data_IF_477708851988
#
_entry.id   IF_477708851988
#
_cell.length_a   1.000
_cell.length_b   1.000
_cell.length_c   1.000
_cell.angle_alpha   90.00
_cell.angle_beta   90.00
_cell.angle_gamma   90.00
#
_symmetry.space_group_name_H-M   'P 1'
#
loop_
_entity.id
_entity.type
_entity.pdbx_description
1 polymer ?
#
# COMPACT_ATOMS: atom_id res chain seq x y z
N UNK A 1 -11.52 -10.45 -5.43
CA UNK A 1 -10.92 -9.39 -6.03
C UNK A 1 -9.56 -8.80 -6.90
N UNK A 2 -8.69 -9.37 -5.67
CA UNK A 2 -7.51 -9.60 -6.12
C UNK A 2 -6.91 -10.38 -7.26
N UNK A 3 -7.36 -11.57 -7.31
CA UNK A 3 -6.77 -12.96 -8.29
C UNK A 3 -7.28 -12.45 -9.98
N UNK A 4 -8.10 -11.64 -9.98
CA UNK A 4 -8.41 -10.97 -11.31
C UNK A 4 -7.39 -10.04 -11.52
N UNK A 5 -6.71 -9.15 -10.80
CA UNK A 5 -5.47 -8.71 -11.03
C UNK A 5 -4.54 -9.00 -11.14
N UNK A 6 -3.73 -9.86 -10.20
CA UNK A 6 -2.67 -11.36 -10.38
C UNK A 6 -2.99 -11.88 -11.69
N UNK A 7 -4.12 -12.23 -12.28
CA UNK A 7 -4.35 -12.62 -13.11
C UNK A 7 -2.86 -12.24 -14.63
N UNK A 8 -2.91 -11.22 -14.00
CA UNK A 8 -2.06 -10.68 -15.36
C UNK A 8 -0.69 -10.06 -14.41
N UNK A 9 -0.62 -9.35 -13.19
CA UNK A 9 0.39 -9.32 -13.00
C UNK A 9 1.31 -10.07 -12.03
N UNK A 10 0.83 -11.56 -11.80
CA UNK A 10 1.84 -12.01 -11.23
C UNK A 10 3.15 -12.47 -12.21
N UNK A 11 2.96 -12.36 -13.77
CA UNK A 11 4.19 -12.29 -14.13
C UNK A 11 4.19 -13.83 -14.82
N UNK A 12 3.21 -14.97 -14.73
CA UNK A 12 2.63 -16.03 -15.61
C UNK A 12 2.36 -16.07 -16.79
N UNK A 13 1.32 -14.94 -17.34
CA UNK A 13 0.82 -14.79 -18.31
C UNK A 13 1.18 -13.56 -19.03
N UNK A 14 1.77 -14.09 -20.45
CA UNK A 14 1.48 -12.66 -21.43
C UNK A 14 0.14 -11.87 -21.40
N UNK A 15 -0.01 -10.58 -21.27
CA UNK A 15 -1.03 -9.71 -21.10
C UNK A 15 -1.40 -9.72 -22.33
N UNK A 16 -2.30 -10.42 -22.80
CA UNK A 16 -3.03 -11.17 -24.08
C UNK A 16 -3.05 -10.60 -24.92
N UNK A 17 -3.38 -10.70 -26.70
CA UNK A 17 -3.58 -10.03 -27.27
C UNK A 17 -5.01 -9.06 -26.90
N UNK A 18 -4.68 -7.97 -26.95
CA UNK A 18 -5.42 -6.55 -27.13
C UNK A 18 -6.03 -6.63 -28.34
N UNK A 19 -7.16 -6.60 -28.74
CA UNK A 19 -8.16 -6.20 -30.04
C UNK A 19 -7.28 -4.98 -30.82
N UNK A 20 -6.90 -3.72 -29.94
CA UNK A 20 -6.49 -2.61 -29.99
C UNK A 20 -4.83 -2.21 -29.91
N UNK A 21 -4.14 -3.38 -29.74
CA UNK A 21 -2.80 -2.52 -29.02
C UNK A 21 -1.59 -3.98 -29.48
N UNK A 22 -2.48 -5.30 -29.94
CA UNK A 22 -1.88 -6.85 -29.83
C UNK A 22 -1.16 -7.61 -29.14
N UNK A 23 -0.08 -7.91 -28.86
CA UNK A 23 0.37 -8.91 -27.58
C UNK A 23 0.96 -7.93 -26.95
N UNK A 24 0.82 -7.93 -25.61
CA UNK A 24 1.47 -7.17 -24.34
C UNK A 24 2.06 -7.88 -23.76
N UNK A 25 3.78 -8.22 -23.70
CA UNK A 25 4.19 -8.89 -22.57
C UNK A 25 5.12 -8.27 -21.41
N UNK A 26 4.43 -8.90 -20.20
CA UNK A 26 4.87 -8.46 -19.13
C UNK A 26 6.44 -9.20 -18.54
N UNK A 27 7.05 -8.22 -18.53
CA UNK A 27 8.69 -8.85 -18.12
C UNK A 27 8.34 -9.00 -16.71
N UNK A 28 9.33 -10.15 -15.54
CA UNK A 28 9.18 -10.23 -14.66
C UNK A 28 10.01 -8.85 -14.21
N UNK A 29 10.77 -8.25 -14.91
CA UNK A 29 11.54 -6.48 -14.25
C UNK A 29 11.20 -5.76 -14.65
N UNK A 30 9.33 -5.14 -14.64
CA UNK A 30 8.78 -4.29 -14.72
C UNK A 30 7.98 -4.01 -12.90
N UNK A 31 8.55 -2.92 -13.14
CA UNK A 31 7.81 -2.23 -11.30
C UNK A 31 6.14 -3.12 -11.40
N UNK A 32 5.36 -3.38 -12.19
CA UNK A 32 4.20 -3.76 -12.42
C UNK A 32 3.85 -5.18 -12.12
N UNK A 33 4.62 -5.87 -12.22
CA UNK A 33 4.68 -6.90 -11.63
C UNK A 33 4.80 -7.46 -10.55
N UNK A 34 3.91 -7.97 -9.66
CA UNK A 34 3.96 -8.07 -8.15
C UNK A 34 4.46 -9.93 -8.11
N UNK A 35 4.19 -11.04 -9.02
CA UNK A 35 5.18 -12.08 -9.13
C UNK A 35 4.13 -13.51 -8.46
N UNK A 36 4.46 -14.38 -8.29
CA UNK A 36 3.57 -15.88 -7.90
C UNK A 36 4.15 -15.48 -6.32
N UNK A 37 5.33 -15.46 -6.00
CA UNK A 37 5.98 -15.09 -4.57
C UNK A 37 5.20 -14.01 -3.91
N UNK A 38 4.08 -13.78 -2.96
CA UNK A 38 3.49 -12.88 -2.29
C UNK A 38 4.27 -12.51 -0.75
N UNK A 39 5.09 -13.35 -0.52
CA UNK A 39 5.16 -13.27 0.63
C UNK A 39 6.08 -11.81 0.95
N UNK A 40 6.52 -11.17 0.22
CA UNK A 40 7.59 -10.16 0.15
C UNK A 40 6.15 -9.06 0.09
N UNK A 41 5.17 -9.03 -0.09
CA UNK A 41 3.62 -8.01 -0.50
C UNK A 41 3.24 -8.01 0.59
N UNK A 42 2.58 -6.55 1.56
CA UNK A 42 1.91 -6.44 2.10
C UNK A 42 0.31 -7.15 1.91
N UNK A 43 -0.09 -7.97 3.36
CA UNK A 43 -1.19 -9.15 3.18
C UNK A 43 -2.27 -7.89 2.45
N UNK A 44 -3.02 -9.06 1.74
CA UNK A 44 -4.50 -9.09 0.97
C UNK A 44 -4.57 -9.99 0.72
N UNK A 45 -6.56 -10.37 0.32
CA UNK A 45 -6.96 -10.96 0.52
C UNK A 45 -7.13 -11.74 2.32
N UNK A 46 -7.14 -10.83 2.88
CA UNK A 46 -7.63 -11.21 4.40
C UNK A 46 -8.33 -10.42 5.03
N UNK A 47 -9.43 -10.97 5.89
CA UNK A 47 -10.06 -10.05 6.35
C UNK A 47 -9.91 -9.49 7.41
N UNK A 48 -9.91 -8.02 7.66
CA UNK A 48 -9.47 -7.45 8.92
C UNK A 48 -10.81 -7.34 9.99
N UNK A 49 -10.33 -6.98 11.13
CA UNK A 49 -9.02 -6.96 11.93
C UNK A 49 -8.23 -8.30 11.88
N UNK A 50 -6.95 -8.32 11.99
CA UNK A 50 -6.44 -9.41 12.43
C UNK A 50 -6.38 -9.25 13.99
N UNK A 51 -6.57 -10.22 14.44
CA UNK A 51 -6.56 -10.59 16.31
C UNK A 51 -5.09 -9.92 16.11
N UNK A 52 -4.98 -9.17 17.47
CA UNK A 52 -4.09 -8.86 18.54
C UNK A 52 -3.34 -7.66 17.80
N UNK A 53 -4.12 -6.99 16.15
CA UNK A 53 -3.04 -5.98 15.51
C UNK A 53 -3.35 -4.99 16.57
N UNK A 54 -1.75 -4.49 17.58
CA UNK A 54 -2.49 -3.07 18.03
C UNK A 54 -1.50 -1.62 17.23
N UNK A 55 -1.36 -2.21 16.31
CA UNK A 55 -0.57 -1.35 15.34
C UNK A 55 -1.82 -0.50 14.40
N UNK A 56 -3.12 -1.28 14.44
CA UNK A 56 -4.06 -1.32 13.57
C UNK A 56 -4.99 -0.24 14.30
N UNK A 57 -5.92 0.75 13.59
CA UNK A 57 -6.68 1.55 14.03
C UNK A 57 -8.34 0.90 14.92
N UNK A 58 -8.51 1.39 15.81
CA UNK A 58 -9.51 0.56 16.60
C UNK A 58 -11.30 0.63 15.72
N UNK A 59 -11.62 1.25 14.39
CA UNK A 59 -12.48 1.19 13.75
C UNK A 59 -12.33 0.12 12.77
N UNK A 60 -11.47 -0.81 12.47
CA UNK A 60 -10.66 -1.77 11.59
C UNK A 60 -11.67 -2.63 12.52
N UNK A 61 -11.60 -3.20 14.04
CA UNK A 61 -12.04 -3.87 14.81
C UNK A 61 -13.76 -3.75 15.11
N UNK A 62 -13.94 -2.49 14.96
CA UNK A 62 -15.52 -2.33 15.44
C UNK A 62 -16.36 -2.73 14.31
N UNK A 63 -15.92 -2.06 13.05
CA UNK A 63 -16.92 -1.47 12.00
C UNK A 63 -16.12 -1.91 10.47
N UNK A 64 -15.11 -2.94 10.63
CA UNK A 64 -14.49 -2.94 9.31
C UNK A 64 -14.26 -1.55 8.17
N UNK A 65 -13.90 -0.65 8.96
CA UNK A 65 -13.71 0.91 8.32
C UNK A 65 -12.25 1.42 8.91
N UNK A 66 -11.50 2.00 7.62
CA UNK A 66 -10.27 2.68 7.56
C UNK A 66 -10.88 4.29 7.99
N UNK A 67 -9.83 5.09 8.75
CA UNK A 67 -9.76 6.09 8.76
C UNK A 67 -10.18 7.41 7.43
N UNK A 68 -10.04 6.54 6.34
CA UNK A 68 -9.94 7.48 5.01
C UNK A 68 -11.25 6.87 4.11
N UNK A 69 -12.42 7.95 3.74
CA UNK A 69 -13.24 7.02 3.10
C UNK A 69 -12.98 6.67 1.68
N UNK A 70 -11.32 7.35 1.19
CA UNK A 70 -11.06 6.71 -0.12
C UNK A 70 -10.76 5.52 -0.05
N UNK A 71 -9.94 4.55 1.02
CA UNK A 71 -8.97 3.48 1.17
C UNK A 71 -10.77 2.35 1.87
N UNK A 72 -10.98 1.82 0.83
CA UNK A 72 -12.07 0.97 0.87
C UNK A 72 -11.68 -0.64 0.93
N UNK A 73 -12.06 -1.26 2.45
CA UNK A 73 -12.07 -2.67 2.03
C UNK A 73 -13.57 -3.38 1.65
N UNK A 74 -12.85 -4.61 0.68
CA UNK A 74 -13.91 -5.29 0.17
C UNK A 74 -14.08 -6.54 1.03
N UNK A 75 -15.34 -6.44 1.25
CA UNK A 75 -16.21 -7.61 1.74
C UNK A 75 -15.31 -7.57 3.52
N UNK A 76 -15.06 -6.71 4.18
CA UNK A 76 -13.75 -6.96 5.24
C UNK A 76 -12.71 -7.03 4.97
N UNK A 77 -12.02 -7.34 3.74
CA UNK A 77 -11.10 -7.78 3.58
C UNK A 77 -10.27 -6.66 2.69
N UNK A 78 -9.02 -6.50 2.97
CA UNK A 78 -8.12 -5.95 2.02
C UNK A 78 -7.70 -6.64 0.85
N UNK A 79 -8.20 -5.57 -0.38
CA UNK A 79 -7.82 -6.64 -1.03
C UNK A 79 -6.70 -5.33 -2.49
N UNK A 80 -6.36 -5.66 -3.63
CA UNK A 80 -5.35 -4.92 -4.43
C UNK A 80 -6.14 -3.30 -4.64
N UNK A 81 -7.68 -3.17 -4.56
CA UNK A 81 -8.50 -1.88 -5.05
C UNK A 81 -8.49 -1.50 -3.66
N UNK A 82 -8.54 -1.93 -2.73
CA UNK A 82 -8.50 -0.98 -1.64
C UNK A 82 -7.05 0.17 -1.57
N UNK A 83 -6.31 0.02 -2.46
CA UNK A 83 -5.30 0.91 -2.39
C UNK A 83 -4.58 1.34 -3.68
N UNK A 84 -5.73 0.55 -4.95
CA UNK A 84 -5.31 0.97 -6.30
C UNK A 84 -6.87 1.22 -6.57
N UNK A 85 -7.36 2.51 -7.41
CA UNK A 85 -8.30 2.37 -8.57
C UNK A 85 -7.73 2.97 -10.07
N UNK A 86 -7.55 2.22 -10.59
CA UNK A 86 -7.42 1.63 -12.03
C UNK A 86 -7.66 2.27 -13.12
N UNK A 87 -9.25 3.49 -12.69
CA UNK A 87 -9.79 4.24 -13.46
C UNK A 87 -9.52 5.73 -12.99
N UNK A 88 -8.71 5.66 -11.90
CA UNK A 88 -8.54 7.33 -11.08
C UNK A 88 -7.37 7.26 -11.09
N UNK A 89 -6.09 7.56 -12.01
CA UNK A 89 -5.09 8.07 -11.77
C UNK A 89 -4.88 9.23 -10.80
N UNK A 90 -5.62 10.04 -11.51
CA UNK A 90 -5.65 11.74 -11.13
C UNK A 90 -5.99 11.86 -9.43
N UNK A 91 -5.95 10.84 -8.77
CA UNK A 91 -6.05 11.36 -7.23
C UNK A 91 -4.56 10.80 -6.75
N UNK A 92 -3.61 10.20 -7.31
CA UNK A 92 -2.44 10.08 -6.81
C UNK A 92 -1.43 10.77 -7.85
N UNK A 93 -1.17 11.97 -8.02
CA UNK A 93 -0.52 13.02 -8.84
C UNK A 93 0.57 12.63 -8.94
N UNK A 94 1.53 12.04 -7.60
CA UNK A 94 2.66 12.01 -7.49
C UNK A 94 3.33 10.80 -7.81
N UNK A 95 2.70 9.74 -7.40
CA UNK A 95 3.57 8.33 -7.78
C UNK A 95 2.83 7.70 -8.81
N UNK A 96 1.81 8.00 -9.49
CA UNK A 96 1.14 7.66 -11.00
C UNK A 96 0.79 6.13 -10.70
N UNK A 97 1.07 5.53 -9.57
CA UNK A 97 0.83 3.75 -9.76
C UNK A 97 -1.00 3.94 -9.24
N UNK A 98 -1.46 4.68 -9.93
CA UNK A 98 -3.59 4.26 -9.82
C UNK A 98 -3.29 4.55 -8.34
N UNK A 99 -3.21 5.10 -7.23
CA UNK A 99 -3.56 4.80 -5.85
C UNK A 99 -4.61 5.59 -5.07
N UNK A 100 -5.57 4.71 -4.60
CA UNK A 100 -6.72 5.48 -4.06
C UNK A 100 -7.04 7.08 -4.10
N UNK A 101 -6.14 6.91 -3.42
CA UNK A 101 -5.61 8.30 -2.45
C UNK A 101 -3.79 9.21 -3.06
N UNK A 102 -3.35 9.80 -2.54
CA UNK A 102 -2.03 10.60 -2.17
C UNK A 102 -1.68 9.87 -1.12
N UNK A 103 -0.21 9.23 -1.48
CA UNK A 103 0.51 8.74 0.04
C UNK A 103 2.05 9.54 0.68
N UNK A 104 1.43 10.87 0.29
CA UNK A 104 2.61 11.62 0.96
C UNK A 104 1.96 11.68 2.43
N UNK A 105 3.50 11.54 3.61
CA UNK A 105 3.33 11.25 5.17
C UNK A 105 2.86 10.08 5.10
N UNK A 106 3.09 9.32 3.94
CA UNK A 106 2.22 8.04 4.51
C UNK A 106 0.97 7.87 4.83
N UNK A 107 -0.35 8.91 4.22
CA UNK A 107 -1.16 8.67 4.34
C UNK A 107 -2.28 7.66 4.16
N UNK A 108 -1.72 7.18 2.97
CA UNK A 108 -2.43 5.56 2.62
C UNK A 108 -2.69 4.24 3.71
N UNK A 109 -0.99 4.57 3.92
CA UNK A 109 -0.53 3.29 5.47
C UNK A 109 -1.73 4.02 6.57
N UNK A 110 -1.50 5.10 6.78
CA UNK A 110 -2.35 5.48 8.04
C UNK A 110 -3.99 5.54 8.09
N UNK A 111 -4.45 5.24 6.76
CA UNK A 111 -5.95 5.10 6.87
C UNK A 111 -6.11 3.80 7.93
N UNK A 112 -5.20 2.43 7.70
CA UNK A 112 -5.69 1.60 8.40
C UNK A 112 -4.27 1.15 9.74
N UNK A 113 -3.35 1.82 9.76
CA UNK A 113 -2.41 1.82 10.81
C UNK A 113 -2.58 2.95 11.82
N UNK A 114 -2.01 2.80 12.91
CA UNK A 114 -2.37 3.46 14.20
C UNK A 114 -0.65 3.95 14.49
N UNK A 115 -0.53 5.06 14.68
CA UNK A 115 0.48 5.71 15.13
C UNK A 115 0.83 6.38 16.16
N UNK A 116 -0.81 6.26 17.42
CA UNK A 116 -0.89 6.65 18.55
C UNK A 116 -0.79 5.14 19.51
N UNK A 117 0.03 6.09 20.83
CA UNK A 117 -0.03 5.12 21.81
C UNK A 117 -1.02 4.23 21.94
N UNK A 118 -0.85 2.87 21.97
CA UNK A 118 -1.94 1.58 22.11
C UNK A 118 -1.55 0.46 22.39
N UNK A 119 -2.12 -0.34 23.70
CA UNK A 119 -2.24 -1.83 24.10
C UNK A 119 -3.24 -2.26 23.71
N UNK A 120 -3.18 -3.66 23.31
CA UNK A 120 -4.15 -4.64 22.74
C UNK A 120 -3.34 -6.06 23.06
N UNK A 121 -4.13 -6.75 24.05
CA UNK A 121 -3.67 -7.94 24.35
C UNK A 121 -2.42 -8.03 25.21
N UNK A 122 -2.11 -6.88 25.82
CA UNK A 122 -0.64 -6.83 26.17
C UNK A 122 0.83 -6.38 24.85
N UNK A 123 0.13 -5.98 24.18
CA UNK A 123 1.38 -5.66 23.19
C UNK A 123 0.86 -4.04 22.70
N UNK A 124 2.16 -3.30 22.74
CA UNK A 124 2.33 -2.28 22.92
C UNK A 124 2.37 -2.07 21.08
N UNK A 125 1.41 -0.78 21.15
CA UNK A 125 1.68 -0.33 19.10
C UNK A 125 3.22 0.24 19.02
N UNK A 126 3.78 -1.10 18.19
CA UNK A 126 5.13 -0.51 17.90
C UNK A 126 5.16 0.92 17.03
N UNK A 127 4.06 1.16 16.56
CA UNK A 127 4.11 3.26 15.78
C UNK A 127 4.11 4.03 16.40
N UNK A 128 3.68 3.86 17.59
CA UNK A 128 3.26 5.15 18.63
C UNK A 128 4.50 5.89 18.79
N UNK A 129 6.09 5.62 18.45
CA UNK A 129 6.93 6.27 18.61
C UNK A 129 7.14 7.67 16.79
N UNK A 130 6.25 7.25 15.90
CA UNK A 130 6.72 7.65 14.62
C UNK A 130 6.60 9.23 14.74
N UNK A 131 5.40 9.76 15.36
CA UNK A 131 4.99 11.18 14.81
C UNK A 131 6.36 11.67 15.77
N UNK A 132 7.12 11.10 16.41
CA UNK A 132 8.20 11.95 17.25
C UNK A 132 9.19 11.67 16.70
N UNK A 133 9.54 10.66 15.70
CA UNK A 133 10.74 10.15 15.14
C UNK A 133 11.43 11.46 14.64
N UNK A 134 12.93 10.99 14.46
CA UNK A 134 13.60 11.83 13.17
C UNK A 134 13.22 11.90 11.73
N UNK A 135 12.63 10.50 11.50
CA UNK A 135 12.15 9.76 10.31
C UNK A 135 11.01 10.97 9.95
N UNK A 136 10.03 11.22 10.61
CA UNK A 136 8.59 11.86 10.32
C UNK A 136 8.91 13.16 9.68
N UNK A 137 9.52 13.85 10.64
CA UNK A 137 10.56 15.56 10.13
C UNK A 137 10.98 15.38 9.62
N UNK A 138 11.72 14.42 8.95
CA UNK A 138 13.36 14.61 8.44
C UNK A 138 13.28 15.25 6.68
N UNK A 139 13.85 16.35 6.87
CA UNK A 139 13.92 16.83 5.34
C UNK A 139 15.01 16.91 4.39
N UNK A 140 15.54 15.53 4.95
CA UNK A 140 16.91 14.72 4.12
C UNK A 140 16.11 14.29 3.11
N UNK A 141 17.50 14.60 1.82
CA UNK A 141 16.58 14.17 0.65
C UNK A 141 16.33 12.63 0.19
N UNK A 142 15.34 11.97 -0.16
CA UNK A 142 15.45 10.62 -0.56
C UNK A 142 16.35 10.55 -1.76
N UNK A 143 17.01 9.48 -2.11
CA UNK A 143 18.33 9.21 -3.22
C UNK A 143 16.96 8.82 -4.70
N UNK A 144 17.05 9.25 -5.72
CA UNK A 144 16.41 9.55 -7.02
C UNK A 144 16.09 8.04 -7.26
N UNK A 145 17.48 7.21 -6.97
CA UNK A 145 16.62 5.62 -7.38
C UNK A 145 15.56 4.74 -6.79
N UNK A 146 15.34 5.51 -5.12
CA UNK A 146 14.73 4.97 -4.46
C UNK A 146 12.87 6.05 -4.80
N UNK A 147 12.99 6.77 -5.32
CA UNK A 147 11.98 7.22 -5.57
C UNK A 147 10.74 6.52 -6.60
N UNK A 148 9.99 5.84 -5.88
CA UNK A 148 8.78 5.93 -6.34
C UNK A 148 7.68 7.15 -6.12
N UNK A 149 7.72 8.02 -7.18
CA UNK A 149 6.89 9.33 -7.19
C UNK A 149 7.64 10.33 -6.84
N UNK A 150 7.08 11.58 -6.84
CA UNK A 150 8.04 13.26 -6.50
C UNK A 150 7.63 13.11 -5.41
N UNK A 151 7.91 12.55 -4.62
CA UNK A 151 8.37 12.86 -2.83
C UNK A 151 9.88 13.15 -3.12
N UNK A 152 10.24 14.32 -2.28
CA UNK A 152 11.54 14.49 -1.93
C UNK A 152 12.40 14.27 -0.79
N UNK A 153 11.13 14.41 0.07
CA UNK A 153 12.12 14.13 1.57
C UNK A 153 11.80 12.69 1.73
N UNK A 154 12.55 12.45 2.84
CA UNK A 154 12.27 11.02 4.03
C UNK A 154 10.81 11.10 4.36
N UNK A 155 10.81 12.65 5.03
CA UNK A 155 9.01 12.86 5.98
C UNK A 155 8.36 12.46 5.18
N UNK A 156 8.09 13.37 3.34
CA UNK A 156 7.11 12.96 2.72
C UNK A 156 6.96 11.26 2.23
N UNK A 157 7.79 10.76 1.86
CA UNK A 157 8.15 9.61 1.45
C UNK A 157 7.82 8.41 2.75
N UNK A 158 8.18 8.73 3.94
CA UNK A 158 7.45 7.99 5.24
C UNK A 158 7.77 6.58 5.62
N UNK A 159 6.71 6.10 5.30
CA UNK A 159 6.74 4.70 5.55
C UNK A 159 7.34 3.89 4.22
N UNK A 160 6.89 4.42 3.06
CA UNK A 160 7.79 4.15 2.19
C UNK A 160 9.12 4.04 1.71
N UNK A 161 9.87 5.23 2.53
CA UNK A 161 11.46 5.07 3.27
C UNK A 161 12.13 3.70 2.91
N UNK A 162 11.34 2.94 3.97
CA UNK A 162 11.40 1.58 4.70
C UNK A 162 11.00 0.33 4.18
N UNK A 163 9.45 1.03 3.60
CA UNK A 163 9.05 -0.38 3.81
C UNK A 163 8.68 -0.54 2.00
N UNK A 164 8.38 -1.75 1.21
CA UNK A 164 8.04 -2.04 -0.36
C UNK A 164 7.16 -2.68 0.49
N UNK A 165 5.54 -2.07 -1.00
CA UNK A 165 4.61 -2.75 -0.48
C UNK A 165 4.56 -3.81 -1.12
N UNK A 166 5.19 -4.43 -2.19
CA UNK A 166 5.67 -5.30 -3.37
C UNK A 166 6.56 -5.94 -3.37
N UNK A 167 7.11 -7.44 -3.35
CA UNK A 167 8.33 -7.83 -3.56
C UNK A 167 9.51 -7.09 -2.43
N UNK A 168 9.45 -6.70 -1.79
CA UNK A 168 10.28 -7.07 -0.99
C UNK A 168 11.42 -7.72 -0.56
#
# INVERSE_FOLDING_TARGET
PSMLCLSCHDGTVAVGQTLAIGTLTMSGTMKSVVGTTLQGSHPFSLQVPLKDASNLVSTLAASHTTKDAAVKLVDSNVECSTCHDVHNQYKDKKTQEFLVRDNANGQLCLACHEVTPRTVNGRDNPLATWTTSVHATSTAQVAPKTVIGNYTTVAEFACSSCHVQHNA
#
